data_IF_618737414182
#
_entry.id   IF_618737414182
#
_cell.length_a   1.000
_cell.length_b   1.000
_cell.length_c   1.000
_cell.angle_alpha   90.00
_cell.angle_beta   90.00
_cell.angle_gamma   90.00
#
_symmetry.space_group_name_H-M   'P 1'
#
loop_
_entity.id
_entity.type
_entity.pdbx_description
1 polymer ?
#
# COMPACT_ATOMS: atom_id res chain seq x y z
N UNK A 1 19.28 12.03 -14.86
CA UNK A 1 18.04 12.66 -14.99
C UNK A 1 18.21 13.79 -15.60
N UNK A 2 17.08 14.39 -16.55
CA UNK A 2 17.49 15.68 -17.22
C UNK A 2 16.30 16.68 -16.82
N UNK A 3 16.48 18.05 -16.67
CA UNK A 3 15.14 18.88 -15.91
C UNK A 3 14.48 19.90 -16.99
N UNK A 4 13.77 19.65 -17.55
CA UNK A 4 12.81 20.93 -18.35
C UNK A 4 11.78 21.59 -18.46
N UNK A 5 12.27 22.90 -17.99
CA UNK A 5 11.19 23.94 -17.39
C UNK A 5 10.53 24.43 -18.81
N UNK A 6 8.89 24.43 -18.39
CA UNK A 6 8.43 25.47 -19.40
C UNK A 6 7.33 26.50 -18.72
N UNK A 7 7.03 27.79 -19.03
CA UNK A 7 6.32 28.21 -18.74
C UNK A 7 5.01 27.80 -17.70
N UNK A 8 4.46 26.95 -18.15
CA UNK A 8 3.04 26.29 -17.22
C UNK A 8 3.22 24.85 -16.93
N UNK A 9 4.41 24.54 -17.04
CA UNK A 9 4.45 23.11 -17.04
C UNK A 9 5.66 22.37 -16.72
N UNK A 10 6.33 21.94 -15.28
CA UNK A 10 7.46 21.71 -15.06
C UNK A 10 8.06 20.03 -15.82
N UNK A 11 8.51 19.67 -16.15
CA UNK A 11 8.64 18.30 -16.42
C UNK A 11 9.89 17.77 -16.21
N UNK A 12 10.13 16.29 -15.28
CA UNK A 12 11.30 15.98 -15.13
C UNK A 12 11.71 14.47 -16.14
N UNK A 13 12.49 14.16 -17.03
CA UNK A 13 12.32 13.32 -17.47
C UNK A 13 13.82 12.96 -16.36
N UNK A 14 13.64 11.33 -15.95
CA UNK A 14 14.45 10.24 -15.65
C UNK A 14 14.95 9.37 -16.69
N UNK A 15 16.17 8.98 -17.16
CA UNK A 15 16.45 8.42 -17.76
C UNK A 15 17.50 6.99 -17.08
N UNK A 16 16.94 5.53 -17.75
CA UNK A 16 17.85 4.79 -17.22
C UNK A 16 18.47 4.04 -17.38
N UNK A 17 19.52 3.21 -17.40
CA UNK A 17 21.14 2.50 -17.45
C UNK A 17 20.64 2.20 -19.48
N UNK A 18 19.75 1.80 -19.72
CA UNK A 18 19.29 1.08 -21.20
C UNK A 18 18.41 2.09 -22.09
N UNK A 19 18.46 3.61 -21.70
CA UNK A 19 17.56 4.71 -22.15
C UNK A 19 16.79 5.27 -22.45
N UNK A 20 15.89 4.07 -21.89
CA UNK A 20 14.27 4.68 -21.52
C UNK A 20 14.23 5.65 -21.33
N UNK A 21 13.17 6.44 -21.15
CA UNK A 21 12.72 7.67 -20.78
C UNK A 21 11.26 7.78 -20.03
N UNK A 22 11.49 8.04 -18.98
CA UNK A 22 10.16 8.23 -18.37
C UNK A 22 9.88 9.93 -17.53
N UNK A 23 8.99 9.84 -18.26
CA UNK A 23 8.44 11.73 -17.77
C UNK A 23 7.40 11.59 -16.99
N UNK A 24 7.32 12.91 -16.30
CA UNK A 24 6.45 13.58 -14.57
C UNK A 24 6.28 14.76 -15.15
N UNK A 25 5.37 15.06 -15.54
CA UNK A 25 4.74 16.47 -15.38
C UNK A 25 4.50 16.91 -13.90
N UNK A 26 5.05 17.92 -13.40
CA UNK A 26 5.35 18.37 -12.13
C UNK A 26 4.57 20.43 -12.21
N UNK A 27 4.22 20.09 -10.82
CA UNK A 27 3.47 21.74 -11.02
C UNK A 27 4.74 22.48 -10.77
N UNK A 28 4.56 24.10 -11.36
CA UNK A 28 5.89 24.98 -11.31
C UNK A 28 5.53 25.32 -9.73
N UNK A 29 4.39 24.99 -9.02
CA UNK A 29 4.95 25.06 -7.84
C UNK A 29 5.58 24.20 -6.52
N UNK A 30 5.88 23.03 -7.21
CA UNK A 30 6.68 22.22 -6.12
C UNK A 30 8.08 22.71 -6.71
N UNK A 31 8.60 22.10 -5.59
CA UNK A 31 10.55 22.69 -5.07
C UNK A 31 10.91 20.92 -5.16
N UNK A 32 11.42 21.45 -6.08
CA UNK A 32 12.61 20.15 -6.89
C UNK A 32 13.62 19.86 -5.53
N UNK A 33 13.43 18.53 -5.35
CA UNK A 33 14.74 17.68 -4.01
C UNK A 33 15.79 17.44 -4.53
N UNK A 34 15.92 17.65 -5.99
CA UNK A 34 17.11 16.87 -6.85
C UNK A 34 16.87 17.76 -8.01
N UNK A 35 18.49 17.37 -8.42
CA UNK A 35 18.80 18.60 -9.40
C UNK A 35 19.50 17.69 -10.82
N UNK A 36 19.48 18.90 -11.57
CA UNK A 36 19.71 17.94 -12.85
C UNK A 36 21.26 17.42 -12.82
N UNK A 37 21.60 16.39 -13.23
CA UNK A 37 22.41 14.81 -12.79
C UNK A 37 22.39 14.15 -12.04
N UNK A 38 21.61 14.38 -11.35
CA UNK A 38 21.50 13.63 -9.83
C UNK A 38 21.19 12.10 -10.37
N UNK A 39 21.55 11.32 -9.45
CA UNK A 39 21.75 9.69 -9.77
C UNK A 39 20.28 9.73 -8.86
N UNK A 40 19.34 9.34 -9.24
CA UNK A 40 18.19 8.81 -8.40
C UNK A 40 17.36 7.39 -8.65
N UNK A 41 17.39 6.70 -7.65
CA UNK A 41 16.96 5.58 -7.40
C UNK A 41 15.32 5.19 -7.59
N UNK A 42 14.33 4.63 -7.76
CA UNK A 42 13.50 3.97 -7.54
C UNK A 42 12.75 4.05 -6.14
N UNK A 43 11.51 5.50 -6.23
CA UNK A 43 10.84 5.57 -4.88
C UNK A 43 11.52 6.63 -4.09
N UNK A 44 12.53 7.16 -4.86
CA UNK A 44 13.16 8.67 -4.25
C UNK A 44 12.38 10.00 -4.25
N UNK A 45 12.74 10.60 -3.63
CA UNK A 45 11.88 12.18 -3.26
C UNK A 45 12.15 12.71 -4.51
N UNK A 46 11.35 13.19 -5.74
CA UNK A 46 11.85 14.05 -6.34
C UNK A 46 10.96 15.63 -6.62
N UNK A 47 10.15 15.35 -5.54
CA UNK A 47 9.74 16.77 -5.16
C UNK A 47 9.17 17.23 -3.68
N UNK A 48 9.53 18.56 -2.71
CA UNK A 48 9.12 18.36 -2.04
C UNK A 48 7.11 17.85 -1.78
N UNK A 49 7.24 17.96 -0.62
CA UNK A 49 6.05 17.07 0.03
C UNK A 49 5.57 15.56 0.64
N UNK A 50 4.58 15.67 1.03
CA UNK A 50 4.00 14.18 1.53
C UNK A 50 4.36 13.26 0.74
N UNK A 51 5.06 11.87 0.97
CA UNK A 51 4.80 10.72 -0.29
C UNK A 51 3.35 10.10 -0.02
N UNK A 52 2.55 9.64 -1.28
CA UNK A 52 1.78 9.29 -1.32
C UNK A 52 1.96 7.60 -0.76
N UNK A 53 1.27 6.77 0.31
CA UNK A 53 1.45 5.99 0.63
C UNK A 53 1.48 4.82 -0.12
N UNK A 54 0.33 4.82 -0.66
CA UNK A 54 0.10 3.89 -2.41
C UNK A 54 0.86 3.87 -3.11
N UNK A 55 1.24 4.84 -3.72
CA UNK A 55 2.74 4.65 -4.26
C UNK A 55 3.82 4.30 -3.54
N UNK A 56 4.28 4.29 -2.69
CA UNK A 56 5.62 4.32 -1.98
C UNK A 56 5.36 2.70 -1.74
N UNK A 57 4.18 1.98 -1.77
CA UNK A 57 3.96 0.82 -1.67
C UNK A 57 4.11 0.19 -2.84
N UNK A 58 3.66 0.65 -3.91
CA UNK A 58 3.98 -0.36 -5.22
C UNK A 58 5.47 -0.46 -5.91
N UNK A 59 5.84 1.08 -4.96
CA UNK A 59 7.76 1.49 -5.82
C UNK A 59 8.37 0.92 -4.75
N UNK A 60 8.62 1.14 -3.52
CA UNK A 60 9.71 0.52 -2.33
C UNK A 60 9.24 -0.88 -1.55
N UNK A 61 7.66 -1.14 -1.50
CA UNK A 61 7.52 -2.54 -0.74
C UNK A 61 6.66 -1.80 0.59
N UNK A 62 6.66 -3.30 1.06
CA UNK A 62 5.39 -2.94 2.62
C UNK A 62 6.22 -2.07 3.55
N UNK A 63 7.58 -2.62 4.00
CA UNK A 63 8.78 -2.52 4.71
C UNK A 63 8.03 -0.70 5.08
N UNK A 64 8.79 -0.37 3.89
CA UNK A 64 9.05 1.02 3.98
C UNK A 64 7.91 2.15 3.86
N UNK A 65 6.71 0.99 3.60
CA UNK A 65 5.34 1.77 3.72
C UNK A 65 5.06 1.81 5.43
N UNK A 66 5.18 0.94 5.89
CA UNK A 66 4.93 0.52 7.08
C UNK A 66 6.23 1.41 8.00
N UNK A 67 7.34 1.81 7.85
CA UNK A 67 8.67 2.36 8.78
C UNK A 67 8.03 3.73 8.13
N UNK A 68 7.80 4.45 7.07
CA UNK A 68 7.03 5.68 6.76
C UNK A 68 6.09 5.97 7.55
N UNK A 69 4.92 4.99 7.35
CA UNK A 69 3.29 5.26 8.16
C UNK A 69 3.69 6.04 9.77
N UNK A 70 5.09 5.23 10.23
CA UNK A 70 4.88 5.00 11.94
C UNK A 70 5.65 6.21 12.07
N UNK A 71 6.66 6.75 11.42
CA UNK A 71 7.53 8.10 11.44
C UNK A 71 6.84 9.48 11.46
N UNK A 72 6.03 9.55 10.30
CA UNK A 72 4.95 10.36 10.07
C UNK A 72 4.37 10.36 11.24
N UNK A 73 3.28 9.37 11.96
CA UNK A 73 2.62 9.66 12.81
C UNK A 73 3.36 10.43 13.68
N UNK A 74 3.86 9.54 14.26
CA UNK A 74 5.37 9.42 15.51
C UNK A 74 5.79 11.32 14.88
N UNK A 75 6.05 11.49 14.21
CA UNK A 75 6.56 13.17 14.04
C UNK A 75 5.30 14.29 14.68
N UNK A 76 4.03 13.81 14.16
CA UNK A 76 2.66 14.30 14.68
C UNK A 76 2.81 14.34 16.31
N UNK A 77 3.34 13.29 16.76
CA UNK A 77 2.57 13.11 18.09
C UNK A 77 4.10 13.73 19.43
N UNK A 78 5.33 13.79 18.49
CA UNK A 78 6.31 14.70 19.00
C UNK A 78 6.12 15.88 18.93
N UNK A 79 5.65 16.26 17.92
CA UNK A 79 5.26 17.89 17.74
C UNK A 79 4.43 18.25 19.16
N UNK A 80 3.20 17.76 19.24
CA UNK A 80 2.38 17.88 20.31
C UNK A 80 3.34 17.65 21.95
N UNK A 81 3.94 17.31 22.01
CA UNK A 81 4.91 17.17 23.10
C UNK A 81 4.08 15.61 24.02
N UNK A 82 3.76 14.86 23.11
CA UNK A 82 2.92 13.57 23.55
C UNK A 82 4.00 12.10 23.37
N UNK A 83 4.23 11.79 24.29
CA UNK A 83 4.75 10.07 23.93
C UNK A 83 3.96 9.47 24.07
N UNK A 84 4.43 8.63 22.47
CA UNK A 84 3.45 7.18 22.57
C UNK A 84 4.64 6.19 21.92
N UNK A 85 4.53 4.87 22.39
CA UNK A 85 5.31 3.76 21.85
C UNK A 85 5.30 2.99 20.40
N UNK A 86 5.98 3.51 19.24
CA UNK A 86 6.33 3.08 18.03
C UNK A 86 5.07 1.42 17.82
N UNK A 87 5.48 0.90 18.25
CA UNK A 87 4.85 -0.52 18.63
C UNK A 87 3.10 -0.47 18.70
N UNK A 88 2.31 0.57 19.05
CA UNK A 88 1.17 0.76 19.33
C UNK A 88 0.98 1.35 17.92
N UNK A 89 1.58 2.37 17.42
CA UNK A 89 1.09 2.49 15.68
C UNK A 89 1.52 1.53 15.26
N UNK A 90 2.46 0.79 15.05
CA UNK A 90 3.01 -0.30 14.32
C UNK A 90 1.76 -1.35 13.75
N UNK A 91 1.17 -1.95 15.44
CA UNK A 91 -0.03 -2.57 15.36
C UNK A 91 -1.09 -2.06 14.48
N UNK A 92 -1.34 -0.46 14.55
CA UNK A 92 -2.45 -0.23 13.80
C UNK A 92 -2.28 -0.20 12.13
N UNK A 93 -1.20 -0.24 11.58
CA UNK A 93 -0.32 0.34 10.39
C UNK A 93 -0.44 -1.24 10.11
N UNK A 94 0.01 -2.35 10.50
CA UNK A 94 -0.22 -3.75 10.38
C UNK A 94 -1.64 -4.19 10.14
N UNK A 95 -2.51 -3.61 10.82
CA UNK A 95 -3.91 -4.07 9.92
C UNK A 95 -4.15 -3.21 9.07
N UNK A 96 -4.09 -2.16 8.65
CA UNK A 96 -3.94 -1.32 7.48
C UNK A 96 -2.99 -1.68 5.95
N UNK A 97 -2.51 -3.01 5.98
CA UNK A 97 -1.87 -3.68 5.35
C UNK A 97 -2.25 -5.41 5.36
N UNK A 98 -3.05 -5.63 5.78
CA UNK A 98 -3.89 -6.98 6.31
C UNK A 98 -4.31 -7.76 5.19
N UNK A 99 -4.20 -7.10 3.87
CA UNK A 99 -5.12 -7.38 2.57
C UNK A 99 -3.98 -7.63 1.39
N UNK A 100 -4.10 -8.81 0.61
CA UNK A 100 -3.46 -8.99 -0.74
C UNK A 100 -4.55 -9.13 -1.78
N UNK A 101 -5.07 -8.19 -2.81
CA UNK A 101 -5.53 -8.33 -3.93
C UNK A 101 -4.57 -9.69 -5.32
N UNK A 102 -5.22 -10.18 -4.97
CA UNK A 102 -4.74 -11.49 -6.01
C UNK A 102 -4.76 -11.06 -7.39
N UNK A 103 -3.66 -11.08 -8.30
CA UNK A 103 -3.69 -10.68 -9.85
C UNK A 103 -3.60 -11.80 -10.39
N UNK A 104 -2.82 -12.80 -10.48
CA UNK A 104 -3.38 -14.05 -11.00
C UNK A 104 -3.11 -15.48 -9.72
N UNK A 105 -3.96 -16.12 -9.86
CA UNK A 105 -4.22 -17.21 -9.13
C UNK A 105 -2.86 -18.27 -9.15
N UNK A 106 -2.69 -18.58 -10.14
CA UNK A 106 -1.71 -19.74 -10.31
C UNK A 106 -2.07 -21.23 -10.00
N UNK A 107 -1.64 -22.03 -9.21
CA UNK A 107 -2.12 -23.29 -9.17
C UNK A 107 -3.01 -23.38 -7.99
N UNK A 108 -3.00 -21.87 -7.20
CA UNK A 108 -3.91 -21.99 -5.49
C UNK A 108 -5.50 -21.99 -6.22
N UNK A 109 -6.50 -21.74 -4.67
CA UNK A 109 -7.78 -22.19 -5.03
C UNK A 109 -8.41 -20.22 -5.28
N UNK A 110 -7.32 -19.23 -5.15
CA UNK A 110 -8.27 -18.01 -5.54
C UNK A 110 -8.32 -17.42 -6.25
N UNK A 111 -9.84 -16.86 -6.50
CA UNK A 111 -10.00 -15.78 -7.56
C UNK A 111 -9.48 -14.97 -8.13
N UNK A 112 -8.72 -14.63 -9.04
CA UNK A 112 -8.55 -13.21 -9.80
C UNK A 112 -9.43 -12.28 -9.58
N UNK A 113 -8.58 -11.20 -8.37
CA UNK A 113 -9.00 -9.78 -7.87
C UNK A 113 -9.62 -9.90 -7.15
N UNK A 114 -9.63 -11.27 -6.25
CA UNK A 114 -10.02 -11.61 -4.88
C UNK A 114 -9.29 -10.51 -3.75
N UNK A 115 -9.77 -10.84 -2.86
CA UNK A 115 -9.06 -9.75 -1.34
C UNK A 115 -9.12 -10.76 -0.47
N UNK A 116 -7.98 -11.40 -0.32
CA UNK A 116 -7.48 -12.26 0.67
C UNK A 116 -6.40 -11.88 1.97
N UNK A 117 -6.67 -12.51 2.69
CA UNK A 117 -5.37 -12.07 4.42
C UNK A 117 -4.65 -12.87 3.99
N UNK A 118 -3.55 -11.38 4.21
CA UNK A 118 -1.98 -11.38 3.43
C UNK A 118 -1.12 -13.39 4.11
N UNK A 119 -1.40 -13.09 5.50
CA UNK A 119 -1.00 -14.21 5.87
C UNK A 119 -1.51 -15.44 5.39
N UNK A 120 -2.53 -16.08 4.90
CA UNK A 120 -3.44 -16.78 3.86
C UNK A 120 -2.90 -17.17 2.85
N UNK A 121 -2.51 -16.05 2.29
CA UNK A 121 -2.00 -15.89 0.98
C UNK A 121 -0.30 -16.09 1.10
N UNK A 122 0.07 -15.95 2.06
CA UNK A 122 1.56 -15.97 2.17
C UNK A 122 1.63 -17.56 2.71
N UNK A 123 0.81 -18.21 3.36
CA UNK A 123 0.89 -19.81 4.01
C UNK A 123 0.67 -20.28 2.71
N UNK A 124 -0.30 -20.14 1.38
CA UNK A 124 -0.50 -20.66 0.81
C UNK A 124 0.78 -20.65 -0.11
N UNK A 125 1.28 -19.56 -0.76
CA UNK A 125 2.01 -19.63 -1.47
C UNK A 125 3.33 -20.52 -1.35
N UNK A 126 3.47 -20.24 0.10
CA UNK A 126 4.67 -21.15 0.81
C UNK A 126 4.33 -22.74 0.38
N UNK A 127 3.75 -23.14 1.04
CA UNK A 127 2.75 -24.77 0.44
C UNK A 127 2.80 -25.25 -0.96
N UNK A 128 2.78 -24.30 -2.32
CA UNK A 128 2.55 -24.22 -3.76
C UNK A 128 3.94 -24.82 -4.03
N UNK A 129 4.66 -23.35 -3.53
CA UNK A 129 6.35 -23.48 -3.76
C UNK A 129 6.74 -24.69 -2.98
N UNK A 130 6.50 -25.06 -2.27
CA UNK A 130 7.02 -25.80 -1.55
C UNK A 130 6.98 -27.58 -2.31
N UNK A 131 6.00 -27.33 -3.28
CA UNK A 131 5.21 -28.94 -3.87
C UNK A 131 5.71 -28.59 -5.55
N UNK A 132 6.55 -27.40 -5.87
CA UNK A 132 6.51 -27.12 -7.12
C UNK A 132 5.48 -27.14 -8.27
N UNK A 133 4.44 -26.43 -7.48
CA UNK A 133 3.52 -25.64 -8.06
C UNK A 133 3.80 -24.21 -8.31
N UNK A 134 2.71 -23.20 -9.17
CA UNK A 134 2.58 -22.11 -9.66
C UNK A 134 2.06 -21.57 -8.29
N UNK A 135 2.83 -20.44 -7.60
CA UNK A 135 2.42 -19.64 -6.60
C UNK A 135 1.49 -19.05 -7.61
N UNK A 136 0.70 -18.22 -6.33
CA UNK A 136 -0.27 -17.18 -6.92
C UNK A 136 0.26 -15.62 -6.38
N UNK A 137 0.18 -14.90 -7.86
CA UNK A 137 0.47 -13.07 -8.04
C UNK A 137 -0.49 -12.54 -7.20
N UNK A 138 -0.29 -11.47 -6.24
CA UNK A 138 -0.97 -10.42 -5.66
C UNK A 138 -0.49 -9.54 -5.71
N UNK A 139 -0.63 -8.44 -5.13
CA UNK A 139 -0.61 -7.04 -4.88
C UNK A 139 -1.22 -6.49 -3.52
N UNK A 140 -0.04 -6.22 -2.65
CA UNK A 140 -0.80 -5.86 -1.20
C UNK A 140 -1.44 -4.53 -1.18
N UNK A 141 -2.43 -4.59 -0.58
CA UNK A 141 -3.43 -3.03 -0.72
C UNK A 141 -3.23 -2.60 0.44
N UNK A 142 -2.89 -0.90 0.76
CA UNK A 142 -2.80 -0.17 1.96
C UNK A 142 -4.38 0.15 1.91
N UNK A 143 -4.85 0.01 2.42
CA UNK A 143 -6.83 0.30 3.93
C UNK A 143 -6.91 1.30 4.46
N UNK A 144 -6.96 2.47 4.24
CA UNK A 144 -7.44 3.11 5.45
C UNK A 144 -8.36 2.54 6.83
N UNK A 145 -8.33 2.58 7.93
CA UNK A 145 -8.60 2.33 9.40
C UNK A 145 -9.97 1.69 8.94
N UNK A 146 -10.94 2.42 8.46
CA UNK A 146 -12.45 2.24 8.25
C UNK A 146 -12.79 0.96 7.46
N UNK A 147 -11.97 1.17 6.43
CA UNK A 147 -12.15 0.08 5.09
C UNK A 147 -11.57 -1.17 5.82
N UNK A 148 -10.05 -1.15 6.77
CA UNK A 148 -9.84 -2.24 6.94
C UNK A 148 -10.22 -2.73 8.38
N UNK A 149 -11.24 -1.93 9.09
CA UNK A 149 -11.97 -2.46 10.42
C UNK A 149 -13.61 -3.31 9.10
N UNK A 150 -13.53 -3.08 8.35
CA UNK A 150 -14.86 -2.93 7.39
C UNK A 150 -14.51 -4.64 6.76
N UNK A 151 -13.41 -4.78 6.25
CA UNK A 151 -12.73 -5.82 5.74
C UNK A 151 -12.44 -7.06 6.63
N UNK A 152 -12.75 -7.24 7.71
CA UNK A 152 -12.64 -8.45 8.97
C UNK A 152 -13.78 -9.81 8.24
N UNK A 153 -12.81 -10.86 8.88
CA UNK A 153 -13.79 -11.96 8.51
C UNK A 153 -14.81 -12.40 9.33
N UNK A 154 -15.19 -11.58 10.45
CA UNK A 154 -16.32 -11.81 11.24
C UNK A 154 -17.42 -10.08 10.75
N UNK A 155 -18.26 -10.89 10.07
CA UNK A 155 -19.22 -10.44 9.76
C UNK A 155 -19.99 -9.33 10.75
N UNK A 156 -20.07 -10.16 12.17
CA UNK A 156 -20.70 -9.62 12.83
C UNK A 156 -19.68 -8.63 14.13
N UNK A 157 -18.25 -8.39 13.83
CA UNK A 157 -17.34 -7.49 14.15
C UNK A 157 -17.98 -6.43 13.03
N UNK A 158 -17.55 -6.59 11.47
CA UNK A 158 -17.90 -5.31 10.96
C UNK A 158 -19.13 -4.63 11.13
N UNK A 159 -20.56 -5.72 11.24
CA UNK A 159 -21.38 -4.86 11.39
C UNK A 159 -21.71 -4.07 12.82
N UNK A 160 -21.09 -4.89 14.01
CA UNK A 160 -21.24 -3.44 15.11
C UNK A 160 -20.04 -1.99 14.57
N UNK A 161 -18.83 -2.09 13.67
CA UNK A 161 -18.49 -1.24 13.73
C UNK A 161 -19.48 0.05 12.69
N UNK A 162 -19.53 -0.37 11.32
CA UNK A 162 -20.62 0.57 10.30
C UNK A 162 -21.25 -0.53 9.73
N UNK A 163 -22.05 0.72 8.74
CA UNK A 163 -22.74 -0.10 7.63
C UNK A 163 -23.34 -1.35 8.51
N UNK A 164 -23.81 -1.28 8.94
CA UNK A 164 -24.92 -2.70 9.56
C UNK A 164 -25.76 -3.34 8.90
N UNK A 165 -26.71 -2.06 8.17
CA UNK A 165 -27.77 -3.24 6.77
C UNK A 165 -26.68 -3.84 5.82
N UNK A 166 -25.76 -3.16 5.38
CA UNK A 166 -24.97 -3.40 3.65
C UNK A 166 -24.32 -4.99 4.11
N UNK A 167 -23.40 -4.66 5.98
CA UNK A 167 -23.35 -6.25 5.96
C UNK A 167 -23.94 -7.32 6.06
N UNK A 168 -24.72 -7.23 7.04
CA UNK A 168 -25.90 -8.65 7.18
C UNK A 168 -26.42 -8.83 6.10
N UNK A 169 -26.93 -7.76 4.70
CA UNK A 169 -27.70 -8.74 4.23
C UNK A 169 -26.10 -9.38 3.02
N UNK A 170 -25.00 -8.40 3.24
CA UNK A 170 -23.97 -9.46 2.14
C UNK A 170 -23.79 -11.29 2.91
N UNK A 171 -23.99 -10.92 4.11
CA UNK A 171 -23.67 -12.20 5.06
C UNK A 171 -24.89 -12.83 5.03
N UNK A 172 -25.97 -12.64 4.94
CA UNK A 172 -27.27 -13.08 5.08
C UNK A 172 -27.24 -14.23 2.94
N UNK A 173 -26.65 -13.40 2.35
CA UNK A 173 -26.61 -13.99 0.67
C UNK A 173 -25.64 -15.20 0.53
N UNK A 174 -24.58 -14.95 1.41
CA UNK A 174 -23.72 -15.62 1.53
C UNK A 174 -23.51 -16.98 2.54
N UNK A 175 -24.50 -16.74 3.25
CA UNK A 175 -24.55 -17.73 4.55
C UNK A 175 -23.92 -17.92 5.36
N UNK A 176 -23.20 -16.83 5.31
CA UNK A 176 -21.59 -16.40 6.44
C UNK A 176 -22.09 -17.29 7.82
N UNK A 177 -21.16 -17.76 8.51
CA UNK A 177 -21.06 -18.28 9.57
C UNK A 177 -20.11 -17.37 10.30
N UNK A 178 -20.47 -17.03 11.71
CA UNK A 178 -19.40 -16.18 12.94
C UNK A 178 -18.92 -17.01 13.70
N UNK A 179 -17.48 -17.84 13.73
CA UNK A 179 -17.08 -18.26 14.35
C UNK A 179 -15.43 -17.75 15.77
#
# INVERSE_FOLDING_TARGET
MQVEEGESHRKLIVIDDQGEREEYDLSPKQRLEVHGGDMVEAGDVLVDGPKDPKELLDIKGMREVQQYLVEEVQKVYRDQGVSIHDKHIELIVRQMLKKVTVAEPGDSDFLPGERVDARVYHDRNVELTSSDQKPALGRPELMGITKASLATESWLSAASFQETTRVLTEAAIEARSDS
#
